data_IF_136864632579
#
_entry.id   IF_136864632579
#
_cell.length_a   1.000
_cell.length_b   1.000
_cell.length_c   1.000
_cell.angle_alpha   90.00
_cell.angle_beta   90.00
_cell.angle_gamma   90.00
#
_symmetry.space_group_name_H-M   'P 1'
#
loop_
_entity.id
_entity.type
_entity.pdbx_description
1 polymer ?
#
# COMPACT_ATOMS: atom_id res chain seq x y z
N UNK A 1 2.75 -22.05 21.76
CA UNK A 1 3.28 -21.38 20.51
C UNK A 1 1.92 -21.74 19.76
N UNK A 2 2.24 -20.16 18.92
CA UNK A 2 1.00 -20.09 17.95
C UNK A 2 1.41 -20.52 16.69
N UNK A 3 0.19 -21.46 16.05
CA UNK A 3 0.38 -21.95 14.46
C UNK A 3 -0.43 -20.96 13.48
N UNK A 4 0.00 -21.12 12.18
CA UNK A 4 -0.49 -19.56 11.39
C UNK A 4 -1.77 -20.74 10.99
N UNK A 5 -3.04 -20.06 10.99
CA UNK A 5 -4.59 -20.93 10.71
C UNK A 5 -4.39 -22.18 9.07
N UNK A 6 -3.57 -21.53 8.36
CA UNK A 6 -3.33 -22.60 6.74
C UNK A 6 -4.68 -21.70 5.91
N UNK A 7 -5.16 -20.65 6.54
CA UNK A 7 -6.80 -20.55 5.67
C UNK A 7 -6.42 -20.48 4.03
N UNK A 8 -7.43 -21.55 3.68
CA UNK A 8 -7.35 -21.70 1.86
C UNK A 8 -7.31 -19.93 1.27
N UNK A 9 -6.56 -19.77 0.55
CA UNK A 9 -6.48 -18.75 0.01
C UNK A 9 -7.69 -17.99 -0.98
N UNK A 10 -8.37 -19.28 -1.43
CA UNK A 10 -10.05 -19.03 -2.00
C UNK A 10 -11.15 -18.88 -0.75
N UNK A 11 -11.36 -17.66 -0.85
CA UNK A 11 -12.23 -17.17 -0.26
C UNK A 11 -13.97 -18.40 -0.39
N UNK A 12 -14.04 -18.25 -1.51
CA UNK A 12 -15.25 -18.29 -2.32
C UNK A 12 -14.83 -19.07 -3.70
N UNK A 13 -15.86 -20.04 -4.18
CA UNK A 13 -15.67 -20.95 -5.58
C UNK A 13 -17.16 -20.69 -6.26
N UNK A 14 -17.50 -20.18 -7.39
CA UNK A 14 -18.42 -20.25 -7.79
C UNK A 14 -18.07 -20.40 -9.40
N UNK A 15 -18.26 -22.47 -9.64
CA UNK A 15 -17.86 -22.33 -10.08
C UNK A 15 -16.68 -22.81 -10.75
N UNK A 16 -16.29 -22.09 -11.95
CA UNK A 16 -15.06 -21.86 -12.34
C UNK A 16 -13.88 -20.87 -12.29
N UNK A 17 -15.15 -20.11 -11.32
CA UNK A 17 -14.48 -18.62 -10.67
C UNK A 17 -13.65 -18.66 -9.22
N UNK A 18 -12.87 -18.49 -9.22
CA UNK A 18 -11.65 -18.55 -7.62
C UNK A 18 -12.03 -16.89 -7.29
N UNK A 19 -12.52 -17.06 -5.88
CA UNK A 19 -12.67 -15.37 -5.64
C UNK A 19 -11.26 -15.63 -4.33
N UNK A 20 -10.31 -15.05 -4.68
CA UNK A 20 -9.13 -15.05 -3.65
C UNK A 20 -9.88 -14.09 -2.75
N UNK A 21 -9.22 -14.50 -1.11
CA UNK A 21 -8.29 -13.45 -0.04
C UNK A 21 -8.34 -12.34 -0.64
N UNK A 22 -7.01 -11.96 -1.32
CA UNK A 22 -6.06 -11.31 -1.30
C UNK A 22 -6.95 -9.85 -2.50
N UNK A 23 -7.58 -10.18 -3.60
CA UNK A 23 -9.02 -9.72 -4.41
C UNK A 23 -9.74 -9.20 -3.43
N UNK A 24 -10.70 -9.67 -2.65
CA UNK A 24 -11.47 -8.86 -1.47
C UNK A 24 -10.61 -8.18 -0.65
N UNK A 25 -9.46 -8.00 -0.13
CA UNK A 25 -8.61 -6.85 0.40
C UNK A 25 -8.32 -5.66 0.28
N UNK A 26 -8.35 -5.59 -1.71
CA UNK A 26 -8.00 -5.07 -2.42
C UNK A 26 -9.73 -4.09 -2.64
N UNK A 27 -10.88 -5.02 -2.54
CA UNK A 27 -12.24 -4.44 -2.97
C UNK A 27 -12.42 -3.91 -1.61
N UNK A 28 -12.24 -4.46 -0.55
CA UNK A 28 -12.08 -3.57 0.55
C UNK A 28 -11.39 -2.43 1.07
N UNK A 29 -10.63 -2.43 0.37
CA UNK A 29 -9.54 -0.98 0.50
C UNK A 29 -10.16 0.16 -0.12
N UNK A 30 -10.63 -0.21 -1.53
CA UNK A 30 -11.25 0.85 -2.42
C UNK A 30 -12.82 1.40 -1.32
N UNK A 31 -13.40 0.20 -1.07
CA UNK A 31 -14.65 0.33 -0.26
C UNK A 31 -14.02 1.61 0.75
N UNK A 32 -13.06 1.52 1.97
CA UNK A 32 -12.95 2.11 2.57
C UNK A 32 -12.15 3.43 2.15
N UNK A 33 -11.66 3.42 0.93
CA UNK A 33 -10.84 5.03 0.56
C UNK A 33 -12.66 5.51 0.27
N UNK A 34 -13.42 4.83 -0.49
CA UNK A 34 -15.25 5.79 -1.00
C UNK A 34 -15.88 6.03 0.40
N UNK A 35 -16.13 5.57 1.46
CA UNK A 35 -16.47 5.56 2.17
C UNK A 35 -16.28 6.53 3.22
N UNK A 36 -14.81 6.33 3.95
CA UNK A 36 -14.06 7.58 4.43
C UNK A 36 -13.83 8.80 3.71
N UNK A 37 -13.89 8.50 2.51
CA UNK A 37 -13.57 10.29 1.59
C UNK A 37 -15.18 10.49 1.50
N UNK A 38 -16.10 10.01 1.52
CA UNK A 38 -17.40 10.83 1.63
C UNK A 38 -17.44 11.28 2.84
N UNK A 39 -17.61 10.54 3.53
CA UNK A 39 -17.07 10.87 4.91
C UNK A 39 -16.72 12.42 5.04
N UNK A 40 -15.21 12.55 5.01
CA UNK A 40 -14.18 13.31 5.17
C UNK A 40 -14.91 14.99 4.12
N UNK A 41 -15.47 14.67 2.48
CA UNK A 41 -16.17 15.42 2.12
C UNK A 41 -17.51 16.32 2.71
N UNK A 42 -17.68 15.09 3.64
CA UNK A 42 -19.48 15.91 4.29
C UNK A 42 -19.36 16.74 5.72
N UNK A 43 -18.16 16.11 6.06
CA UNK A 43 -17.17 16.42 7.44
C UNK A 43 -16.41 18.11 7.92
N UNK A 44 -15.30 18.11 6.48
CA UNK A 44 -14.19 18.71 6.28
C UNK A 44 -14.78 19.57 4.95
N UNK A 45 -15.50 20.61 4.75
CA UNK A 45 -15.90 21.35 4.08
C UNK A 45 -14.60 22.29 3.22
N UNK A 46 -13.52 22.35 4.45
CA UNK A 46 -12.31 22.96 3.98
C UNK A 46 -11.38 22.54 3.08
N UNK A 47 -11.64 21.08 2.94
CA UNK A 47 -10.75 20.04 1.92
C UNK A 47 -11.03 20.56 0.05
N UNK A 48 -12.42 21.20 0.03
CA UNK A 48 -12.91 21.52 -1.24
C UNK A 48 -13.29 20.65 -2.17
N UNK A 49 -13.01 19.58 -1.42
CA UNK A 49 -14.01 18.31 -2.33
C UNK A 49 -15.01 18.09 -1.86
N UNK A 50 -15.81 17.54 -3.59
CA UNK A 50 -16.56 17.19 -4.10
C UNK A 50 -17.21 15.44 -4.27
N UNK A 51 -18.45 14.84 -3.87
CA UNK A 51 -18.98 13.48 -4.23
C UNK A 51 -18.04 12.55 -5.76
N UNK A 52 -17.91 13.57 -6.60
CA UNK A 52 -17.92 13.47 -8.02
C UNK A 52 -15.75 13.43 -7.77
N UNK A 53 -15.30 14.78 -7.31
CA UNK A 53 -14.07 14.41 -7.48
C UNK A 53 -13.47 12.76 -6.60
N UNK A 54 -13.91 12.69 -5.95
CA UNK A 54 -13.94 11.73 -5.42
C UNK A 54 -14.03 10.20 -6.57
N UNK A 55 -14.91 9.96 -6.78
CA UNK A 55 -15.71 9.06 -7.65
C UNK A 55 -14.47 8.80 -9.27
N UNK A 56 -14.19 10.16 -9.67
CA UNK A 56 -13.04 10.42 -10.40
C UNK A 56 -11.58 9.79 -9.94
N UNK A 57 -11.07 10.21 -8.74
CA UNK A 57 -9.74 10.56 -8.52
C UNK A 57 -9.83 8.34 -7.63
N UNK A 58 -10.63 7.75 -7.67
CA UNK A 58 -10.34 6.56 -8.01
C UNK A 58 -10.57 5.80 -8.85
N UNK A 59 -11.37 6.06 -9.75
CA UNK A 59 -11.37 5.62 -11.08
C UNK A 59 -10.18 6.20 -12.00
N UNK A 60 -9.59 6.91 -11.81
CA UNK A 60 -7.91 6.83 -12.22
C UNK A 60 -7.33 6.18 -11.36
N UNK A 61 -7.55 6.33 -10.18
CA UNK A 61 -6.66 5.47 -9.17
C UNK A 61 -6.86 4.01 -9.72
N UNK A 62 -7.47 3.50 -9.81
CA UNK A 62 -7.61 2.04 -10.30
C UNK A 62 -7.22 1.67 -11.60
N UNK A 63 -7.54 2.65 -12.78
CA UNK A 63 -6.59 2.52 -13.78
C UNK A 63 -5.24 2.55 -14.30
N UNK A 64 -5.13 3.43 -13.24
CA UNK A 64 -3.59 3.73 -12.62
C UNK A 64 -2.64 2.57 -12.18
N UNK A 65 -3.41 1.81 -11.26
CA UNK A 65 -2.51 0.43 -10.74
C UNK A 65 -2.89 -0.60 -11.53
N UNK A 66 -3.76 -0.74 -12.23
CA UNK A 66 -4.05 -1.71 -13.09
C UNK A 66 -2.55 -1.63 -14.24
N UNK A 67 -3.21 -0.45 -14.93
CA UNK A 67 -1.66 0.22 -16.59
C UNK A 67 -0.71 0.03 -15.70
N UNK A 68 -0.48 0.72 -14.48
CA UNK A 68 0.68 1.14 -14.07
C UNK A 68 1.31 -0.57 -13.96
N UNK A 69 0.88 -1.31 -13.25
CA UNK A 69 1.03 -2.37 -12.83
C UNK A 69 1.93 -3.36 -14.29
N UNK A 70 0.73 -3.47 -15.01
CA UNK A 70 0.54 -4.60 -16.06
C UNK A 70 2.20 -4.09 -16.98
N UNK A 71 2.26 -2.67 -17.19
CA UNK A 71 3.07 -2.00 -18.04
C UNK A 71 4.43 -2.49 -17.71
N UNK A 72 4.34 -1.94 -16.33
CA UNK A 72 5.55 -1.92 -15.35
C UNK A 72 6.50 -3.44 -15.19
N UNK A 73 5.31 -4.41 -15.27
CA UNK A 73 5.64 -6.17 -15.47
C UNK A 73 5.90 -6.36 -16.92
N UNK A 74 5.57 -5.76 -18.04
CA UNK A 74 5.88 -6.13 -19.26
C UNK A 74 7.27 -5.74 -19.80
N UNK A 75 7.37 -4.22 -19.14
CA UNK A 75 8.76 -3.50 -19.57
C UNK A 75 10.00 -4.40 -18.86
N UNK A 76 9.54 -4.49 -17.60
CA UNK A 76 10.96 -4.45 -16.46
C UNK A 76 11.10 -5.76 -16.31
N UNK A 77 10.03 -7.09 -16.36
CA UNK A 77 10.63 -8.50 -16.33
C UNK A 77 9.91 -9.35 -17.41
N UNK A 78 9.30 -9.29 -17.98
CA UNK A 78 9.53 -10.05 -19.10
C UNK A 78 9.12 -9.55 -20.99
N UNK A 79 10.61 -8.29 -20.83
CA UNK A 79 9.99 -7.76 -21.73
C UNK A 79 10.24 -8.73 -23.67
N UNK A 80 10.52 -9.57 -23.61
CA UNK A 80 10.69 -10.66 -24.88
C UNK A 80 9.74 -11.45 -24.46
N UNK A 81 9.11 -12.18 -24.01
CA UNK A 81 7.65 -12.54 -23.89
C UNK A 81 6.62 -12.17 -24.56
N UNK A 82 6.75 -10.50 -24.09
CA UNK A 82 5.54 -9.92 -24.65
C UNK A 82 6.05 -9.04 -26.18
N UNK A 83 6.98 -9.46 -26.37
CA UNK A 83 7.08 -8.42 -27.91
C UNK A 83 6.78 -9.76 -29.10
N UNK A 84 7.01 -11.07 -28.64
CA UNK A 84 6.90 -12.69 -29.16
C UNK A 84 4.74 -12.77 -29.41
N UNK A 85 3.98 -11.74 -28.15
CA UNK A 85 3.11 -11.92 -28.34
C UNK A 85 2.55 -10.65 -27.69
N UNK A 86 2.13 -9.76 -28.46
CA UNK A 86 1.65 -8.22 -27.96
C UNK A 86 -0.09 -8.53 -27.30
N UNK A 87 -0.46 -9.57 -27.47
CA UNK A 87 -1.69 -9.36 -27.25
C UNK A 87 -1.71 -10.32 -25.64
N UNK A 88 -0.97 -10.92 -25.25
CA UNK A 88 -0.98 -11.36 -24.13
C UNK A 88 -0.69 -10.02 -22.75
N UNK A 89 -0.17 -8.67 -23.19
CA UNK A 89 -0.61 -7.31 -22.48
C UNK A 89 -1.64 -7.42 -22.30
N UNK A 90 -2.80 -7.24 -22.62
CA UNK A 90 -4.22 -7.50 -22.19
C UNK A 90 -4.85 -8.58 -21.23
N UNK A 91 -3.91 -9.60 -21.30
CA UNK A 91 -4.75 -11.04 -20.49
C UNK A 91 -4.00 -10.52 -19.22
N UNK A 92 -4.47 -9.59 -18.26
CA UNK A 92 -4.26 -9.36 -16.90
C UNK A 92 -4.86 -10.39 -15.58
N UNK A 93 -5.28 -11.39 -16.16
CA UNK A 93 -6.11 -12.48 -15.47
C UNK A 93 -5.51 -13.24 -15.16
N UNK A 94 -3.82 -13.51 -15.89
CA UNK A 94 -2.99 -15.10 -15.86
C UNK A 94 -2.34 -14.21 -15.18
N UNK A 95 -2.05 -12.93 -14.39
CA UNK A 95 -1.17 -12.38 -13.17
C UNK A 95 -0.06 -11.85 -13.88
N UNK A 96 1.00 -11.19 -13.12
CA UNK A 96 2.34 -10.09 -13.79
C UNK A 96 1.99 -9.16 -13.95
N UNK A 97 1.78 -8.72 -12.49
CA UNK A 97 1.94 -7.24 -11.98
C UNK A 97 2.82 -7.01 -10.96
N UNK A 98 3.49 -5.21 -11.64
CA UNK A 98 4.36 -4.69 -10.94
C UNK A 98 3.95 -4.17 -10.00
N UNK A 99 4.42 -4.13 -8.60
CA UNK A 99 4.42 -2.94 -7.76
C UNK A 99 4.61 -2.13 -7.54
N UNK A 100 5.69 -1.87 -8.27
CA UNK A 100 6.42 -0.01 -8.77
C UNK A 100 5.72 0.47 -10.06
N UNK A 101 5.25 -0.41 -10.73
CA UNK A 101 5.02 0.08 -11.96
C UNK A 101 3.24 0.69 -11.39
N UNK A 102 2.47 -0.27 -10.85
CA UNK A 102 1.39 0.38 -10.14
C UNK A 102 1.30 1.25 -9.59
N UNK A 103 2.54 1.51 -8.45
CA UNK A 103 2.81 2.62 -7.25
C UNK A 103 2.79 4.10 -8.34
N UNK A 104 3.33 3.80 -10.06
CA UNK A 104 4.42 4.97 -10.55
C UNK A 104 2.56 5.72 -11.51
N UNK A 105 1.67 4.07 -11.97
CA UNK A 105 0.67 4.67 -12.41
C UNK A 105 -0.49 5.30 -11.25
N UNK A 106 -0.15 5.10 -10.21
CA UNK A 106 -1.13 5.60 -9.37
C UNK A 106 -1.02 7.37 -9.17
N UNK A 107 0.78 7.81 -9.18
CA UNK A 107 1.24 8.99 -8.85
C UNK A 107 0.48 9.86 -10.08
N UNK A 108 0.98 8.86 -11.40
CA UNK A 108 0.54 9.56 -12.93
C UNK A 108 -0.89 9.82 -12.59
N UNK A 109 -1.79 9.22 -12.35
CA UNK A 109 -3.14 9.17 -12.18
C UNK A 109 -3.35 10.50 -11.54
N UNK A 110 -2.85 10.50 -10.36
CA UNK A 110 -3.15 11.59 -9.23
C UNK A 110 -2.83 12.77 -9.97
N UNK A 111 -1.70 12.82 -10.53
CA UNK A 111 -0.74 14.35 -11.37
C UNK A 111 -1.78 14.78 -12.51
N UNK A 112 -2.47 13.27 -13.29
CA UNK A 112 -3.74 13.99 -14.48
C UNK A 112 -4.27 14.64 -14.06
N UNK A 113 -5.36 13.71 -12.62
CA UNK A 113 -6.62 14.19 -11.98
C UNK A 113 -6.24 15.67 -11.14
N UNK A 114 -5.21 16.16 -11.09
CA UNK A 114 -4.80 17.46 -10.11
C UNK A 114 -5.28 18.56 -10.81
N UNK A 115 -4.18 18.28 -12.36
CA UNK A 115 -4.52 19.07 -13.61
C UNK A 115 -5.94 19.60 -14.58
N UNK A 116 -6.51 18.38 -14.29
CA UNK A 116 -7.99 18.23 -14.67
C UNK A 116 -8.85 18.56 -14.00
N UNK A 117 -8.60 18.86 -12.64
CA UNK A 117 -9.79 19.32 -11.46
C UNK A 117 -8.67 20.97 -11.45
N UNK A 118 -7.86 21.50 -11.92
CA UNK A 118 -7.14 22.24 -11.63
C UNK A 118 -6.94 22.88 -10.04
N UNK A 119 -6.29 21.63 -9.30
CA UNK A 119 -5.83 21.77 -7.93
C UNK A 119 -4.69 21.19 -7.90
N UNK A 120 -4.10 21.95 -7.23
CA UNK A 120 -2.72 22.06 -6.82
C UNK A 120 -2.32 20.36 -6.30
N UNK A 121 -1.12 19.73 -6.72
CA UNK A 121 -0.72 18.17 -6.30
C UNK A 121 -0.61 17.91 -4.96
N UNK A 122 -0.36 18.40 -4.26
CA UNK A 122 -0.41 18.61 -2.44
C UNK A 122 -1.86 18.56 -2.04
N UNK A 123 -2.78 19.47 -2.14
CA UNK A 123 -4.05 19.27 -2.00
C UNK A 123 -4.64 17.84 -2.44
N UNK A 124 -4.51 17.31 -3.62
CA UNK A 124 -4.89 15.88 -3.90
C UNK A 124 -4.42 14.58 -3.02
N UNK A 125 -2.79 15.00 -2.86
CA UNK A 125 -1.98 13.95 -1.83
C UNK A 125 -2.46 13.88 -0.13
N UNK A 126 -2.85 15.14 -0.16
CA UNK A 126 -3.44 15.63 1.21
C UNK A 126 -4.68 15.01 2.05
N UNK A 127 -5.55 15.17 0.66
CA UNK A 127 -6.84 14.52 0.45
C UNK A 127 -6.72 13.02 0.73
N UNK A 128 -6.12 12.43 -0.20
CA UNK A 128 -5.60 10.96 0.13
C UNK A 128 -4.92 10.77 1.63
N UNK A 129 -4.05 11.11 1.42
CA UNK A 129 -2.81 10.21 2.33
C UNK A 129 -3.42 10.36 3.70
N UNK A 130 -4.44 10.65 4.60
CA UNK A 130 -5.67 9.79 5.89
C UNK A 130 -6.34 8.42 5.50
N UNK A 131 -6.53 8.34 3.96
CA UNK A 131 -7.33 7.12 3.29
C UNK A 131 -6.47 5.79 3.02
N UNK A 132 -5.10 6.06 2.78
CA UNK A 132 -4.14 5.07 2.08
C UNK A 132 -4.06 4.30 3.34
N UNK A 133 -3.54 4.13 4.87
CA UNK A 133 -3.59 3.17 5.52
C UNK A 133 -4.27 2.18 5.58
N UNK A 134 -5.35 2.21 6.02
CA UNK A 134 -6.49 1.39 6.01
C UNK A 134 -6.86 0.17 4.75
N UNK A 135 -5.98 0.66 3.83
CA UNK A 135 -6.14 0.22 2.34
C UNK A 135 -4.83 -0.59 2.47
N UNK A 136 -3.74 -0.24 3.10
CA UNK A 136 -2.21 -0.84 3.14
C UNK A 136 -2.41 -2.25 3.95
N UNK A 137 -3.40 -2.13 5.39
CA UNK A 137 -3.29 -2.81 6.47
C UNK A 137 -3.97 -3.91 5.80
N UNK A 138 -5.18 -3.78 4.96
CA UNK A 138 -6.23 -4.63 4.32
C UNK A 138 -5.23 -5.62 3.39
N UNK A 139 -4.46 -4.94 2.38
CA UNK A 139 -3.43 -5.97 2.14
C UNK A 139 -2.95 -6.75 2.96
N UNK A 140 -2.05 -6.26 4.23
CA UNK A 140 -1.24 -7.21 4.96
C UNK A 140 -1.89 -8.04 5.43
N UNK A 141 -3.23 -8.12 5.96
CA UNK A 141 -4.50 -8.79 6.30
C UNK A 141 -4.64 -10.13 4.97
N UNK A 142 -4.61 -9.68 3.78
CA UNK A 142 -4.11 -10.46 2.97
C UNK A 142 -2.98 -11.34 2.77
N UNK A 143 -2.04 -10.86 2.73
CA UNK A 143 -0.51 -11.41 3.51
C UNK A 143 -0.50 -12.53 4.46
N UNK A 144 -1.39 -12.03 5.52
CA UNK A 144 -1.47 -12.76 6.32
C UNK A 144 -2.05 -14.20 6.47
N UNK A 145 -3.59 -13.94 5.74
CA UNK A 145 -4.16 -15.10 5.20
C UNK A 145 -3.76 -16.08 4.13
N UNK A 146 -2.67 -15.41 3.20
CA UNK A 146 -1.94 -16.45 2.43
C UNK A 146 -0.86 -16.82 3.20
N UNK A 147 -0.18 -16.60 4.21
CA UNK A 147 1.17 -17.16 5.03
C UNK A 147 1.88 -16.51 3.93
N UNK A 148 2.05 -15.60 3.60
CA UNK A 148 3.11 -15.12 2.69
C UNK A 148 3.70 -13.78 3.51
N UNK A 149 5.09 -13.07 3.32
CA UNK A 149 6.13 -12.11 3.54
C UNK A 149 6.08 -12.45 5.31
N UNK A 150 6.46 -13.30 5.81
CA UNK A 150 6.52 -14.16 7.02
C UNK A 150 7.76 -13.01 7.67
N UNK A 151 8.06 -13.14 9.08
CA UNK A 151 9.17 -12.41 10.04
C UNK A 151 10.18 -13.43 9.55
N UNK A 152 11.04 -13.07 10.31
CA UNK A 152 12.66 -13.81 10.64
C UNK A 152 12.22 -14.53 11.58
N UNK A 153 13.14 -15.39 12.26
CA UNK A 153 12.82 -16.53 13.53
C UNK A 153 12.94 -15.44 14.11
N UNK A 154 11.91 -16.00 15.71
CA UNK A 154 12.02 -15.41 17.05
C UNK A 154 11.59 -16.44 18.17
N UNK A 155 11.58 -15.99 19.47
CA UNK A 155 11.66 -16.65 20.69
C UNK A 155 10.63 -15.68 21.06
N UNK A 156 10.05 -15.04 20.63
CA UNK A 156 8.97 -13.92 21.56
C UNK A 156 8.14 -15.01 21.81
N UNK A 157 7.02 -14.75 23.02
CA UNK A 157 5.75 -15.06 23.53
C UNK A 157 4.47 -15.48 22.16
N UNK A 158 4.92 -14.54 21.32
CA UNK A 158 3.90 -14.71 20.67
C UNK A 158 4.27 -14.81 18.60
N UNK A 159 5.67 -15.72 18.96
CA UNK A 159 5.76 -16.23 17.81
C UNK A 159 5.09 -16.96 17.39
N UNK A 160 5.06 -17.09 15.59
CA UNK A 160 4.09 -18.19 15.14
C UNK A 160 5.02 -19.14 14.22
N UNK A 161 4.64 -19.99 14.42
CA UNK A 161 4.93 -20.98 13.11
C UNK A 161 3.97 -20.89 11.50
N UNK A 162 5.21 -20.79 10.87
CA UNK A 162 4.03 -21.39 9.18
C UNK A 162 4.35 -22.41 8.59
N UNK A 163 3.33 -23.25 9.19
CA UNK A 163 3.85 -24.50 8.52
C UNK A 163 4.10 -24.69 7.01
N UNK A 164 4.10 -23.79 6.34
CA UNK A 164 4.56 -23.96 4.80
C UNK A 164 5.28 -23.47 4.46
N UNK A 165 6.27 -23.34 5.89
CA UNK A 165 7.87 -22.52 5.59
C UNK A 165 8.58 -23.51 6.09
N UNK A 166 8.87 -23.74 7.31
CA UNK A 166 9.25 -24.48 8.23
C UNK A 166 8.51 -24.08 9.94
N UNK A 167 9.17 -25.13 10.79
CA UNK A 167 9.11 -25.05 12.18
C UNK A 167 8.84 -24.50 13.01
N UNK A 168 9.74 -23.58 12.76
CA UNK A 168 10.39 -22.42 13.45
C UNK A 168 9.12 -21.19 13.92
N UNK A 169 9.31 -20.88 15.04
CA UNK A 169 8.51 -19.88 15.44
C UNK A 169 9.39 -18.16 14.56
N UNK A 170 8.48 -17.98 14.13
CA UNK A 170 8.48 -16.35 13.41
C UNK A 170 7.88 -15.38 13.53
N UNK A 171 8.12 -14.23 13.59
CA UNK A 171 7.78 -12.85 13.59
C UNK A 171 6.48 -12.58 13.07
N UNK A 172 4.85 -12.67 13.29
CA UNK A 172 3.97 -12.40 12.32
C UNK A 172 4.23 -10.89 11.77
N UNK A 173 5.09 -10.55 11.26
CA UNK A 173 5.62 -9.13 10.81
C UNK A 173 4.27 -8.55 9.69
N UNK A 174 3.40 -9.42 8.87
CA UNK A 174 1.97 -8.71 8.72
C UNK A 174 1.22 -7.93 9.23
N UNK A 175 1.30 -8.41 10.45
CA UNK A 175 -0.18 -8.35 11.66
C UNK A 175 1.28 -7.47 12.14
N UNK A 176 2.26 -6.61 12.52
CA UNK A 176 2.66 -5.83 12.51
C UNK A 176 2.79 -4.40 11.82
N UNK A 177 2.80 -5.06 10.23
CA UNK A 177 2.82 -3.88 9.29
C UNK A 177 1.25 -3.93 9.38
N UNK A 178 0.34 -4.61 9.62
CA UNK A 178 -1.38 -4.00 9.67
C UNK A 178 -1.37 -2.80 10.63
N UNK A 179 -0.74 -3.19 12.46
CA UNK A 179 -1.02 -2.49 13.01
C UNK A 179 -0.19 -1.37 12.84
N UNK A 180 0.88 -1.27 12.67
CA UNK A 180 1.99 0.06 12.39
C UNK A 180 1.43 1.26 11.63
N UNK A 181 2.17 0.23 10.27
CA UNK A 181 1.18 1.03 8.48
C UNK A 181 -0.20 1.22 8.54
N UNK A 182 -1.23 0.28 8.60
CA UNK A 182 -2.44 0.20 8.79
C UNK A 182 -3.33 0.99 9.93
N UNK A 183 -3.37 0.55 11.10
CA UNK A 183 -4.28 1.37 12.02
C UNK A 183 -3.54 2.68 12.92
N UNK A 184 -2.21 2.04 13.22
CA UNK A 184 -1.73 3.42 13.65
C UNK A 184 -1.09 4.79 13.42
N UNK A 185 -0.82 4.65 11.96
CA UNK A 185 -0.87 5.41 10.79
C UNK A 185 -2.27 5.85 10.66
N UNK A 186 -2.89 5.76 10.43
CA UNK A 186 -4.84 5.93 9.70
C UNK A 186 -5.10 6.84 11.13
N UNK A 187 -4.79 6.25 12.70
CA UNK A 187 -5.22 6.94 13.53
C UNK A 187 -4.77 8.36 13.89
N UNK A 188 -3.40 8.68 13.60
CA UNK A 188 -2.61 9.61 13.49
C UNK A 188 -2.91 10.47 12.45
N UNK A 189 -3.11 10.27 11.17
CA UNK A 189 -3.24 11.20 9.95
C UNK A 189 -4.69 11.48 9.71
N UNK A 190 -5.94 10.71 10.56
CA UNK A 190 -7.21 11.14 10.99
C UNK A 190 -7.17 11.97 11.61
N UNK A 191 -6.44 11.54 12.54
CA UNK A 191 -6.44 13.18 14.15
C UNK A 191 -5.76 14.15 13.68
N UNK A 192 -4.76 14.32 12.73
CA UNK A 192 -4.49 15.48 12.12
C UNK A 192 -4.99 16.02 11.22
N UNK A 193 -5.70 15.27 10.15
CA UNK A 193 -6.92 15.71 9.34
C UNK A 193 -8.23 16.54 10.01
N UNK A 194 -8.67 16.63 11.45
CA UNK A 194 -9.68 16.92 12.05
C UNK A 194 -9.98 18.56 11.92
N UNK A 195 -8.54 19.26 11.43
CA UNK A 195 -8.53 20.67 11.46
C UNK A 195 -8.13 21.29 10.33
N UNK A 196 -8.05 22.03 9.34
CA UNK A 196 -7.44 22.46 8.27
C UNK A 196 -6.35 23.02 8.65
N UNK A 197 -5.09 22.36 7.56
CA UNK A 197 -3.34 22.29 7.86
C UNK A 197 -2.87 23.04 6.60
N UNK A 198 -1.87 23.34 6.53
CA UNK A 198 -1.03 23.90 5.24
C UNK A 198 -0.80 22.65 4.42
N UNK A 199 -0.80 23.66 2.86
CA UNK A 199 -0.91 22.10 2.09
C UNK A 199 0.32 21.56 2.08
N UNK A 200 0.14 20.16 1.79
CA UNK A 200 1.49 19.33 1.84
C UNK A 200 2.03 18.82 3.54
N UNK A 201 0.71 19.37 4.70
CA UNK A 201 0.96 18.61 5.68
C UNK A 201 0.66 17.17 5.65
N UNK A 202 -0.11 16.73 5.32
CA UNK A 202 -0.86 15.58 5.12
C UNK A 202 0.06 14.29 5.09
N UNK A 203 0.28 14.95 3.68
CA UNK A 203 1.58 14.35 2.97
C UNK A 203 2.71 13.98 3.44
N UNK A 204 3.26 15.10 4.42
CA UNK A 204 4.70 15.05 4.88
C UNK A 204 4.19 14.28 6.19
N UNK A 205 2.78 14.25 6.99
CA UNK A 205 3.12 13.46 7.83
C UNK A 205 3.15 11.54 7.47
N UNK A 206 2.01 11.85 6.69
CA UNK A 206 2.25 10.41 5.66
C UNK A 206 3.37 9.60 5.06
N UNK A 207 4.21 10.04 4.67
CA UNK A 207 5.52 10.21 4.27
C UNK A 207 6.27 9.81 5.59
N UNK A 208 6.58 10.46 6.30
CA UNK A 208 7.39 10.57 7.50
C UNK A 208 6.97 8.98 8.58
N UNK A 209 5.71 9.31 8.70
CA UNK A 209 4.88 7.85 9.76
C UNK A 209 4.81 6.92 9.32
N UNK A 210 4.41 6.87 7.85
CA UNK A 210 4.89 5.30 6.85
C UNK A 210 6.26 4.79 6.97
N UNK A 211 7.17 5.80 6.45
CA UNK A 211 8.55 5.63 6.54
C UNK A 211 9.45 5.16 7.76
N UNK A 212 8.63 5.81 8.93
CA UNK A 212 9.32 5.67 10.16
C UNK A 212 8.84 4.16 10.76
N UNK A 213 7.30 3.54 10.24
CA UNK A 213 6.97 2.33 11.07
C UNK A 213 7.60 1.26 9.81
N UNK A 214 7.61 1.72 8.58
CA UNK A 214 8.11 0.62 7.56
C UNK A 214 9.62 -0.18 8.19
N UNK A 215 10.43 1.32 8.01
CA UNK A 215 11.83 1.18 8.73
C UNK A 215 11.62 0.30 10.09
N UNK A 216 11.09 0.17 10.73
CA UNK A 216 11.08 0.09 12.18
C UNK A 216 10.42 -1.79 12.39
N UNK A 217 9.84 -1.49 11.13
CA UNK A 217 8.64 -3.40 11.52
C UNK A 217 10.08 -4.35 10.37
N UNK A 218 10.44 -3.31 9.48
CA UNK A 218 11.52 -4.45 8.17
C UNK A 218 12.43 -4.97 9.56
N UNK A 219 13.24 -4.58 11.01
CA UNK A 219 14.02 -5.40 11.70
C UNK A 219 13.61 -6.93 11.78
N UNK A 220 11.74 -6.99 11.77
CA UNK A 220 11.13 -8.22 12.24
C UNK A 220 10.90 -9.25 10.66
N UNK A 221 11.03 -7.98 9.81
CA UNK A 221 10.93 -8.86 8.37
C UNK A 221 11.91 -9.79 8.01
N UNK A 222 11.64 -11.42 7.53
CA UNK A 222 12.76 -12.24 6.65
C UNK A 222 12.72 -11.02 5.03
N UNK A 223 14.02 -11.08 5.30
CA UNK A 223 14.95 -10.27 3.87
C UNK A 223 14.14 -10.80 2.87
N UNK A 224 13.55 -10.03 1.77
CA UNK A 224 13.91 -11.14 0.64
C UNK A 224 14.48 -11.79 -0.25
N UNK A 225 14.71 -13.25 -0.57
CA UNK A 225 16.19 -13.91 -0.71
C UNK A 225 16.60 -13.28 -1.92
N UNK A 226 16.25 -12.77 -2.77
CA UNK A 226 16.90 -12.56 -4.30
C UNK A 226 18.09 -10.96 -3.53
N UNK A 227 17.58 -10.29 -2.29
CA UNK A 227 18.37 -8.82 -2.45
C UNK A 227 19.25 -9.09 -1.02
N UNK A 228 18.76 -10.01 -0.15
CA UNK A 228 18.96 -10.34 1.37
C UNK A 228 19.16 -8.94 1.60
N UNK A 229 20.46 -8.25 2.36
CA UNK A 229 20.76 -7.50 3.27
C UNK A 229 21.88 -6.92 2.02
N UNK A 230 21.66 -4.90 1.90
CA UNK A 230 22.08 -4.10 1.96
C UNK A 230 23.36 -3.50 2.25
N UNK A 231 23.82 -2.63 1.70
CA UNK A 231 25.13 -1.65 2.44
C UNK A 231 24.35 -1.12 3.81
N UNK A 232 25.54 -1.29 4.44
CA UNK A 232 25.11 -0.96 6.29
C UNK A 232 24.51 -1.66 7.05
N UNK A 233 23.75 -3.25 6.05
CA UNK A 233 23.32 -4.32 6.83
C UNK A 233 22.08 -3.93 7.02
N UNK A 234 21.12 -3.14 6.24
CA UNK A 234 20.11 -2.74 5.60
C UNK A 234 18.93 -3.32 4.73
N UNK A 235 18.15 -3.37 5.03
CA UNK A 235 17.28 -4.17 3.93
C UNK A 235 16.60 -3.59 2.82
N UNK A 236 16.39 -3.69 1.60
CA UNK A 236 15.42 -2.81 0.71
C UNK A 236 14.77 -2.07 1.15
N UNK A 237 13.29 -2.26 2.17
CA UNK A 237 12.62 -1.81 2.61
C UNK A 237 13.11 -0.54 3.16
N UNK A 238 14.39 -0.49 4.12
CA UNK A 238 14.55 0.47 4.77
C UNK A 238 15.51 1.64 4.26
N UNK A 239 16.23 1.08 3.02
CA UNK A 239 16.67 2.23 2.18
C UNK A 239 15.57 2.93 1.77
N UNK A 240 14.23 2.34 1.29
CA UNK A 240 13.51 2.61 0.30
C UNK A 240 12.75 3.81 1.62
N UNK A 241 12.82 3.93 2.67
CA UNK A 241 11.91 4.39 3.79
C UNK A 241 12.69 5.26 4.45
N UNK A 242 14.10 5.24 4.18
CA UNK A 242 14.91 6.42 4.23
C UNK A 242 14.62 8.19 3.60
N UNK A 243 14.71 7.99 2.17
CA UNK A 243 14.29 9.09 1.56
C UNK A 243 12.68 9.59 1.76
N UNK A 244 12.04 8.46 2.20
CA UNK A 244 10.65 8.78 2.34
C UNK A 244 10.49 9.73 3.60
N UNK A 245 10.91 9.52 4.91
CA UNK A 245 11.42 10.42 5.99
C UNK A 245 11.91 11.84 5.57
N UNK A 246 12.97 11.65 4.91
CA UNK A 246 13.75 12.70 4.66
C UNK A 246 13.03 13.75 3.57
N UNK A 247 11.89 13.22 2.75
CA UNK A 247 11.38 13.88 1.80
C UNK A 247 9.84 14.52 2.64
N UNK A 248 9.34 13.67 3.51
CA UNK A 248 7.94 14.46 4.31
C UNK A 248 9.12 15.27 5.27
N UNK A 249 9.91 15.13 6.06
CA UNK A 249 10.54 16.18 6.76
C UNK A 249 10.88 17.73 6.37
N UNK A 250 11.56 17.51 4.89
CA UNK A 250 11.74 18.40 3.80
C UNK A 250 10.54 19.19 3.58
N UNK A 251 9.63 18.43 3.09
CA UNK A 251 8.17 19.04 3.20
C UNK A 251 7.39 19.75 4.42
N UNK A 252 7.88 19.60 5.37
CA UNK A 252 7.23 19.84 6.82
C UNK A 252 8.49 20.88 6.75
N UNK A 253 9.34 21.26 6.49
CA UNK A 253 10.31 22.52 6.71
C UNK A 253 9.63 23.65 5.72
N UNK A 254 9.44 23.18 4.43
CA UNK A 254 9.28 24.04 3.54
C UNK A 254 7.85 24.54 3.38
N UNK A 255 6.74 24.09 4.27
CA UNK A 255 5.62 24.70 4.99
C UNK A 255 5.67 24.68 5.61
N UNK A 256 6.65 25.06 6.54
CA UNK A 256 6.21 25.74 8.03
C UNK A 256 5.19 27.68 7.70
N UNK A 257 4.64 28.11 8.55
CA UNK A 257 3.63 28.69 8.36
C UNK A 257 4.80 29.84 8.53
#
# INVERSE_FOLDING_TARGET
>A
MLVHPQFDPVALHLGPLAIRWYGLMYLLAFLLVLVLGRWRIQHQPWTGWNPRMLDDVLFYGVLGVILGGRLGYVFFYKPADYLADPLAILRVWEGGMSFHGGFLGVVIAMIFFARRHHLPWLSVTDFIAPLVPLGLGAGRIGNFINGELWGRPTSVPWGMIFPQVDAIPRHPSQLYEFALEGIALFVILWWLARKPRPQGFLSAAFLVGYGSFRFLVEFTREPDRFLGTLAFGLSMGQWLSLPMIVAGLLLFWLRRP
#
